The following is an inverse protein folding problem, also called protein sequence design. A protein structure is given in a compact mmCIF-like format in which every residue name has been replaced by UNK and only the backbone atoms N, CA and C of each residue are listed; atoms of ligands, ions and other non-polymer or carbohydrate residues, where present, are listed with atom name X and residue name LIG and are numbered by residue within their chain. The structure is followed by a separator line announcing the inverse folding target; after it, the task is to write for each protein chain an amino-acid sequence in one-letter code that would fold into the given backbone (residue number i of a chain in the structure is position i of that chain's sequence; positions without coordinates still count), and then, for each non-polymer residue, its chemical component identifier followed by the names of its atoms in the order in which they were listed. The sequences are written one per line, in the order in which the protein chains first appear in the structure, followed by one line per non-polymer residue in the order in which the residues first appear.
data_IF_674114022592
#
_entry.id   IF_674114022592
#
_cell.length_a   1.000
_cell.length_b   1.000
_cell.length_c   1.000
_cell.angle_alpha   90.00
_cell.angle_beta   90.00
_cell.angle_gamma   90.00
#
_symmetry.space_group_name_H-M   'P 1'
#
loop_
_entity.id
_entity.type
_entity.pdbx_description
1 polymer ?
#
# COMPACT_ATOMS: atom_id res chain seq x y z
N UNK A 1 28.34 -5.30 15.00
CA UNK A 1 27.51 -5.25 14.59
C UNK A 1 26.64 -5.71 14.84
N UNK A 2 27.04 -5.32 14.80
CA UNK A 2 25.94 -5.27 15.17
C UNK A 2 24.98 -4.97 15.14
N UNK A 3 25.31 -4.91 14.61
CA UNK A 3 24.38 -4.50 13.66
C UNK A 3 22.94 -4.45 13.94
N UNK A 4 22.28 -4.13 13.76
CA UNK A 4 21.12 -3.95 13.21
C UNK A 4 20.37 -4.14 12.18
N UNK A 5 20.07 -5.32 11.53
CA UNK A 5 19.47 -5.47 10.23
C UNK A 5 18.27 -4.64 10.03
N UNK A 6 18.40 -3.70 9.21
CA UNK A 6 17.15 -3.18 8.73
C UNK A 6 16.41 -3.78 7.99
N UNK A 7 15.13 -4.12 8.63
CA UNK A 7 14.34 -5.21 7.66
C UNK A 7 13.52 -4.09 6.90
N UNK A 8 12.90 -4.78 5.46
CA UNK A 8 11.92 -3.93 4.51
C UNK A 8 10.64 -3.94 5.68
N UNK A 9 9.56 -3.15 4.80
CA UNK A 9 8.37 -3.53 5.43
C UNK A 9 7.65 -3.03 4.10
N UNK A 10 6.39 -4.29 3.90
CA UNK A 10 5.25 -3.92 2.98
C UNK A 10 4.15 -3.21 3.35
N UNK A 11 3.42 -2.40 2.73
CA UNK A 11 2.08 -1.95 2.70
C UNK A 11 1.45 -3.16 1.70
N UNK A 12 0.10 -3.81 2.42
CA UNK A 12 -0.27 -4.52 1.33
C UNK A 12 -1.92 -4.02 1.55
N UNK A 13 -2.29 -3.62 0.02
CA UNK A 13 -3.95 -2.70 0.21
C UNK A 13 -4.76 -4.07 -0.58
N UNK A 14 -5.96 -4.59 -0.04
CA UNK A 14 -6.82 -4.93 -0.97
C UNK A 14 -7.97 -4.03 -0.73
N UNK A 15 -8.67 -3.92 -2.12
CA UNK A 15 -9.69 -3.20 -2.67
C UNK A 15 -10.49 -3.69 -3.33
N UNK A 16 -11.90 -3.11 -3.16
CA UNK A 16 -13.09 -3.42 -4.27
C UNK A 16 -13.05 -2.07 -4.60
N UNK A 17 -13.48 -1.37 -5.83
CA UNK A 17 -13.00 -0.03 -6.45
C UNK A 17 -14.52 0.15 -6.67
N UNK A 18 -15.64 0.97 -6.18
CA UNK A 18 -16.53 1.21 -6.46
C UNK A 18 -16.94 2.44 -7.08
N UNK A 19 -16.26 3.63 -7.05
CA UNK A 19 -16.24 4.63 -7.91
C UNK A 19 -14.60 4.68 -8.80
N UNK A 20 -14.65 3.95 -9.74
CA UNK A 20 -13.33 4.27 -10.54
C UNK A 20 -12.63 5.72 -10.74
N UNK A 21 -13.65 6.61 -10.76
CA UNK A 21 -13.53 8.19 -11.58
C UNK A 21 -12.61 8.71 -10.12
N UNK A 22 -13.09 8.69 -8.78
CA UNK A 22 -12.28 9.04 -7.83
C UNK A 22 -11.45 8.31 -7.43
N UNK A 23 -11.58 6.69 -7.46
CA UNK A 23 -10.39 6.10 -7.12
C UNK A 23 -8.82 6.35 -8.05
N UNK A 24 -9.19 6.29 -9.31
CA UNK A 24 -8.31 6.75 -10.58
C UNK A 24 -7.16 8.33 -9.93
N UNK A 25 -8.27 9.42 -9.38
CA UNK A 25 -7.80 10.90 -8.65
C UNK A 25 -6.74 10.36 -7.78
N UNK A 26 -7.21 9.46 -6.92
CA UNK A 26 -6.40 8.83 -5.50
C UNK A 26 -4.95 8.39 -6.06
N UNK A 27 -5.28 7.42 -7.05
CA UNK A 27 -3.86 6.91 -7.57
C UNK A 27 -3.02 7.16 -8.35
N UNK A 28 -3.10 8.79 -8.78
CA UNK A 28 -2.39 9.70 -9.65
C UNK A 28 -1.55 10.30 -8.82
N UNK A 29 -1.93 10.63 -7.08
CA UNK A 29 -1.26 11.24 -5.90
C UNK A 29 -0.82 10.10 -5.32
N UNK A 30 -0.44 8.85 -5.40
CA UNK A 30 -0.06 8.15 -4.48
C UNK A 30 2.09 8.04 -4.65
N UNK A 31 2.23 8.02 -5.96
CA UNK A 31 3.76 8.00 -6.29
C UNK A 31 4.29 9.02 -5.23
N UNK A 32 3.47 10.41 -5.98
CA UNK A 32 4.45 11.91 -4.96
C UNK A 32 4.68 11.45 -3.32
N UNK A 33 3.35 11.00 -2.87
CA UNK A 33 3.40 10.67 -1.25
C UNK A 33 4.30 9.71 -0.95
N UNK A 34 4.97 8.99 -1.81
CA UNK A 34 6.15 7.57 -1.39
C UNK A 34 7.49 7.95 -1.57
N UNK A 35 7.49 8.77 -2.22
CA UNK A 35 8.88 9.39 -3.05
C UNK A 35 9.66 9.92 -1.62
N UNK A 36 9.22 10.28 -0.74
CA UNK A 36 9.75 11.15 0.86
C UNK A 36 10.50 9.57 1.65
N UNK A 37 10.04 8.67 1.42
CA UNK A 37 9.95 7.35 2.73
C UNK A 37 10.31 6.23 1.55
N UNK A 38 10.83 6.47 0.71
CA UNK A 38 11.44 5.64 -0.30
C UNK A 38 10.50 4.26 -0.39
N UNK A 39 9.23 4.56 -0.84
CA UNK A 39 8.03 3.23 -0.85
C UNK A 39 8.20 3.47 -2.81
N UNK A 40 8.20 2.00 -2.59
CA UNK A 40 8.35 1.57 -4.27
C UNK A 40 7.00 0.61 -4.61
N UNK A 41 6.22 0.89 -5.61
CA UNK A 41 5.27 -0.73 -5.86
C UNK A 41 5.98 -1.86 -6.31
N UNK A 42 5.56 -2.95 -5.60
CA UNK A 42 5.58 -3.80 -5.99
C UNK A 42 4.75 -5.03 -6.46
N UNK A 43 3.35 -4.98 -6.51
CA UNK A 43 2.11 -4.69 -7.17
C UNK A 43 1.16 -3.70 -6.93
N UNK A 44 0.98 -3.24 -8.06
CA UNK A 44 0.04 -2.33 -8.53
C UNK A 44 -1.74 -2.76 -9.24
N UNK A 45 -2.29 -3.62 -8.72
CA UNK A 45 -3.65 -4.01 -9.46
C UNK A 45 -3.53 -4.55 -10.50
N UNK A 46 -2.26 -5.55 -10.49
CA UNK A 46 -2.17 -6.80 -11.49
C UNK A 46 -3.14 -7.83 -11.30
N UNK A 47 -3.28 -8.37 -12.74
CA UNK A 47 -4.15 -9.71 -12.87
C UNK A 47 -3.92 -11.05 -11.70
N UNK A 48 -4.84 -11.03 -10.81
CA UNK A 48 -4.80 -11.96 -9.54
C UNK A 48 -5.63 -13.17 -10.06
N UNK A 49 -5.24 -14.41 -9.51
CA UNK A 49 -5.90 -15.44 -9.81
C UNK A 49 -5.76 -16.44 -8.57
N UNK A 50 -7.37 -16.29 -8.07
CA UNK A 50 -7.25 -17.02 -7.18
C UNK A 50 -7.10 -18.65 -6.80
N UNK A 51 -6.47 -19.23 -6.33
CA UNK A 51 -5.63 -20.84 -6.08
C UNK A 51 -6.47 -21.71 -4.97
N UNK A 52 -6.93 -20.50 -4.16
CA UNK A 52 -7.62 -21.52 -2.89
C UNK A 52 -8.59 -20.22 -2.35
N UNK A 53 -9.49 -20.72 -1.83
CA UNK A 53 -10.79 -19.90 -0.86
C UNK A 53 -11.33 -18.68 -1.70
N UNK A 54 -11.78 -17.83 -1.06
CA UNK A 54 -12.47 -16.81 -1.62
C UNK A 54 -11.56 -15.74 -1.46
N UNK A 55 -11.31 -14.47 -2.07
CA UNK A 55 -10.14 -13.25 -2.37
C UNK A 55 -11.49 -12.11 -2.73
N UNK A 56 -11.71 -11.57 -1.14
CA UNK A 56 -12.77 -10.63 -0.97
C UNK A 56 -12.64 -9.45 -2.14
N UNK A 57 -11.18 -9.42 -2.44
CA UNK A 57 -11.31 -7.26 -2.37
C UNK A 57 -10.12 -7.95 -4.09
N UNK A 58 -10.34 -7.41 -5.06
CA UNK A 58 -9.78 -8.10 -6.21
C UNK A 58 -8.55 -7.31 -6.47
N UNK A 59 -8.46 -5.76 -6.07
CA UNK A 59 -7.44 -5.28 -6.40
C UNK A 59 -6.32 -5.14 -5.30
N UNK A 60 -4.93 -6.01 -5.19
CA UNK A 60 -4.38 -6.07 -4.52
C UNK A 60 -3.40 -4.98 -4.78
N UNK A 61 -2.55 -4.10 -3.91
CA UNK A 61 -0.93 -3.38 -3.87
C UNK A 61 -0.66 -3.67 -2.96
N UNK A 62 0.91 -3.76 -3.25
CA UNK A 62 1.58 -4.21 -2.13
C UNK A 62 2.96 -3.28 -2.29
N UNK A 63 3.37 -2.27 -1.75
CA UNK A 63 4.59 -1.24 -1.47
C UNK A 63 5.47 -1.43 -0.42
N UNK A 64 6.90 -1.64 -1.28
CA UNK A 64 7.74 -2.15 -0.19
C UNK A 64 8.15 -0.98 0.15
N UNK A 65 8.82 -0.55 1.23
CA UNK A 65 9.63 0.22 2.03
C UNK A 65 10.85 0.01 2.87
N UNK A 66 11.79 0.69 2.79
CA UNK A 66 12.96 0.33 3.63
C UNK A 66 13.23 -0.19 4.79
N UNK A 67 11.60 0.37 5.39
CA UNK A 67 11.93 -0.50 6.78
C UNK A 67 10.36 -0.09 7.40
N UNK A 68 9.31 -0.61 8.20
CA UNK A 68 8.18 -0.72 8.97
C UNK A 68 7.93 0.74 9.24
N UNK A 69 9.35 1.53 10.19
CA UNK A 69 8.96 3.22 10.49
C UNK A 69 9.51 3.83 9.34
N UNK A 70 9.02 3.62 7.83
CA UNK A 70 8.98 4.34 7.01
C UNK A 70 7.41 4.21 6.50
N UNK A 71 7.36 3.00 6.30
CA UNK A 71 5.95 2.38 5.80
C UNK A 71 5.02 3.81 6.74
N UNK A 72 4.74 3.60 8.02
CA UNK A 72 3.96 4.15 9.32
C UNK A 72 4.22 5.50 9.01
N UNK A 73 5.59 6.24 8.81
CA UNK A 73 5.50 7.40 8.39
C UNK A 73 4.62 8.10 7.28
N UNK A 74 4.85 7.04 6.10
CA UNK A 74 4.28 7.34 4.98
C UNK A 74 2.48 7.37 5.56
N UNK A 75 2.04 6.11 5.89
CA UNK A 75 0.94 6.45 6.14
C UNK A 75 0.40 7.85 6.97
N UNK A 76 1.03 8.13 8.05
CA UNK A 76 0.62 9.40 8.82
C UNK A 76 1.01 10.63 8.78
N UNK A 77 1.69 10.42 7.09
CA UNK A 77 2.38 11.96 6.48
C UNK A 77 0.61 12.48 5.96
N UNK A 78 1.09 13.95 6.00
CA UNK A 78 0.30 14.64 5.73
C UNK A 78 -0.31 14.95 3.99
N UNK A 79 1.17 14.70 3.25
CA UNK A 79 0.87 14.08 2.17
C UNK A 79 -0.25 13.09 1.69
N UNK A 80 -0.24 12.18 2.49
CA UNK A 80 -1.14 10.85 2.14
C UNK A 80 -2.55 11.44 3.04
N UNK A 81 -2.58 11.90 4.03
CA UNK A 81 -3.89 12.21 4.83
C UNK A 81 -4.78 12.65 3.92
N UNK A 82 -3.75 13.77 3.09
CA UNK A 82 -4.64 15.00 2.26
C UNK A 82 -5.24 13.95 0.93
N UNK A 83 -5.33 13.07 0.52
CA UNK A 83 -5.80 12.25 -0.43
C UNK A 83 -6.44 10.52 -0.23
N UNK A 84 -6.00 10.14 1.33
CA UNK A 84 -6.99 8.98 1.61
C UNK A 84 -8.31 9.04 1.55
N UNK A 85 -8.73 10.09 1.92
CA UNK A 85 -10.44 10.39 2.24
C UNK A 85 -10.65 9.78 0.67
N UNK A 86 -10.24 9.73 -0.30
CA UNK A 86 -10.86 9.73 -1.88
C UNK A 86 -10.48 8.18 -1.86
N UNK A 87 -9.86 7.63 -1.49
CA UNK A 87 -9.66 5.85 -1.10
C UNK A 87 -10.53 5.72 -0.56
N UNK A 88 -11.10 5.96 0.92
CA UNK A 88 -12.06 5.57 1.46
C UNK A 88 -13.44 6.14 1.03
N UNK A 89 -13.81 6.91 0.43
CA UNK A 89 -14.93 6.64 -0.23
C UNK A 89 -15.26 6.15 -1.93
N UNK A 90 -14.37 5.93 -2.25
CA UNK A 90 -14.34 5.15 -3.77
C UNK A 90 -13.94 3.89 -3.53
N UNK A 91 -13.48 3.28 -2.10
CA UNK A 91 -13.59 1.35 -2.52
C UNK A 91 -13.68 1.01 -0.82
N UNK A 92 -14.05 0.21 -0.71
CA UNK A 92 -13.87 -1.11 0.42
C UNK A 92 -13.45 -1.78 0.38
N UNK A 93 -12.10 -1.83 1.56
CA UNK A 93 -11.03 -3.07 1.42
C UNK A 93 -10.13 -2.78 2.82
N UNK A 94 -8.97 -3.56 2.65
CA UNK A 94 -7.88 -3.57 3.65
C UNK A 94 -6.66 -3.57 3.70
N UNK A 95 -5.85 -2.17 4.40
CA UNK A 95 -4.80 -2.41 4.55
C UNK A 95 -3.74 -2.42 5.39
N UNK A 96 -2.85 -3.50 5.20
CA UNK A 96 -1.78 -3.99 6.75
C UNK A 96 -0.42 -3.59 6.51
N UNK A 97 -0.01 -3.35 7.26
CA UNK A 97 1.78 -3.50 7.22
C UNK A 97 2.70 -4.30 7.92
N UNK A 98 3.42 -5.22 7.11
CA UNK A 98 3.73 -6.30 7.28
C UNK A 98 5.69 -6.36 7.36
N UNK A 99 6.47 -6.75 7.99
CA UNK A 99 7.66 -7.01 7.64
C UNK A 99 8.01 -7.85 7.03
N UNK A 100 9.18 -7.61 6.66
CA UNK A 100 9.35 -9.15 5.26
C UNK A 100 10.19 -10.01 6.06
N UNK A 101 10.72 -10.78 5.31
CA UNK A 101 10.79 -11.98 5.71
C UNK A 101 12.57 -11.81 6.33
N UNK A 102 12.77 -12.81 7.38
CA UNK A 102 13.98 -12.48 8.41
C UNK A 102 14.24 -14.03 7.98
N UNK A 103 16.19 -13.73 7.22
CA UNK A 103 16.53 -15.19 6.88
C UNK A 103 17.50 -15.46 7.88
#
# INVERSE_FOLDING_TARGET
MNGTAIMKAYVIAAETVNDQAMFDAYRKEVPATLAPFGGSFVVRGGRLTSIEGEWPHPRLVIIEFPSRGAAEAWYASDAYKRIVSLRHKASVGNLVIVDAAID
#
